data_IF_813569576871
#
_entry.id   IF_813569576871
#
_cell.length_a   1.000
_cell.length_b   1.000
_cell.length_c   1.000
_cell.angle_alpha   90.00
_cell.angle_beta   90.00
_cell.angle_gamma   90.00
#
_symmetry.space_group_name_H-M   'P 1'
#
loop_
_entity.id
_entity.type
_entity.pdbx_description
1 polymer ?
#
# COMPACT_ATOMS: atom_id res chain seq x y z
N UNK A 1 5.76 4.89 -3.93
CA UNK A 1 4.58 3.85 -5.06
C UNK A 1 5.74 3.38 -5.79
N UNK A 2 5.10 2.23 -6.54
CA UNK A 2 5.83 1.23 -8.00
C UNK A 2 4.24 1.26 -9.09
N UNK A 3 5.32 0.87 -10.01
CA UNK A 3 4.56 0.48 -10.86
C UNK A 3 3.97 -0.76 -11.41
N UNK A 4 3.22 -1.58 -11.15
CA UNK A 4 2.59 -3.05 -10.84
C UNK A 4 3.65 -4.07 -11.65
N UNK A 5 3.65 -3.38 -13.13
CA UNK A 5 3.99 -4.18 -14.24
C UNK A 5 5.80 -4.07 -13.82
N UNK A 6 6.08 -3.08 -13.46
CA UNK A 6 7.94 -3.11 -13.50
C UNK A 6 8.55 -3.30 -12.58
N UNK A 7 7.67 -3.36 -10.98
CA UNK A 7 8.11 -2.22 -9.71
C UNK A 7 9.40 -1.47 -9.64
N UNK A 8 9.25 -1.24 -11.08
CA UNK A 8 10.47 0.10 -10.70
C UNK A 8 9.67 1.46 -10.29
N UNK A 9 10.13 2.40 -9.35
CA UNK A 9 9.61 3.37 -8.46
C UNK A 9 8.43 4.24 -9.70
N UNK A 10 7.14 4.70 -8.62
CA UNK A 10 6.80 5.70 -9.42
C UNK A 10 5.98 6.67 -8.56
N UNK A 11 6.56 8.02 -9.17
CA UNK A 11 5.90 9.16 -8.47
C UNK A 11 7.28 9.11 -7.31
N UNK A 12 6.69 10.15 -6.27
CA UNK A 12 7.87 10.65 -5.38
C UNK A 12 6.99 9.64 -3.98
N UNK A 13 8.18 9.34 -3.09
CA UNK A 13 8.23 8.64 -2.37
C UNK A 13 6.78 9.02 -1.00
N UNK A 14 6.26 8.44 -0.07
CA UNK A 14 5.34 9.25 0.70
C UNK A 14 5.64 8.34 2.51
N UNK A 15 5.20 8.52 3.08
CA UNK A 15 4.72 8.75 4.21
C UNK A 15 3.17 7.86 4.46
N UNK A 16 3.20 7.10 5.01
CA UNK A 16 1.69 6.31 5.24
C UNK A 16 2.05 5.73 6.79
N UNK A 17 0.77 5.43 7.49
CA UNK A 17 0.93 4.80 8.80
C UNK A 17 0.70 3.35 8.33
N UNK A 18 1.26 2.45 9.03
CA UNK A 18 1.20 0.72 9.18
C UNK A 18 0.32 0.84 9.89
N UNK A 19 -0.63 -0.26 10.03
CA UNK A 19 -1.66 -0.77 10.18
C UNK A 19 -1.43 -2.06 10.18
N UNK A 20 -0.56 -2.81 9.71
CA UNK A 20 -1.07 -4.14 8.86
C UNK A 20 0.40 -5.07 9.63
N UNK A 21 1.38 -4.24 10.16
CA UNK A 21 2.77 -4.53 10.37
C UNK A 21 4.10 -5.08 9.26
N UNK A 22 3.71 -4.00 8.22
CA UNK A 22 4.53 -5.08 6.63
C UNK A 22 6.21 -4.85 7.26
N UNK A 23 6.79 -5.69 6.82
CA UNK A 23 7.66 -5.67 6.84
C UNK A 23 8.77 -4.92 5.72
N UNK A 24 10.16 -5.01 6.06
CA UNK A 24 11.14 -4.60 4.81
C UNK A 24 11.07 -5.47 3.75
N UNK A 25 10.86 -4.60 2.47
CA UNK A 25 10.68 -5.38 0.73
C UNK A 25 9.57 -5.75 1.03
N UNK A 26 8.21 -5.54 1.53
CA UNK A 26 6.85 -6.01 1.29
C UNK A 26 6.29 -4.94 0.45
N UNK A 27 5.47 -5.67 -0.67
CA UNK A 27 4.56 -4.87 -1.25
C UNK A 27 3.23 -4.61 -0.95
N UNK A 28 3.24 -3.46 -0.72
CA UNK A 28 1.79 -3.17 0.18
C UNK A 28 0.80 -2.37 -1.07
N UNK A 29 -0.23 -2.03 -0.41
CA UNK A 29 -1.51 -1.42 -1.50
C UNK A 29 -2.00 0.22 0.03
N UNK A 30 -1.81 0.98 -0.48
CA UNK A 30 -2.15 1.70 0.32
C UNK A 30 -3.29 2.55 0.02
N UNK A 31 -4.12 3.88 1.02
CA UNK A 31 -4.82 4.04 0.55
C UNK A 31 -4.61 5.87 0.81
N UNK A 32 -5.24 7.20 0.57
CA UNK A 32 -4.85 8.19 0.91
C UNK A 32 -5.43 9.69 0.84
N UNK A 33 -5.53 10.86 1.20
CA UNK A 33 -6.76 11.81 1.27
C UNK A 33 -7.22 11.34 2.35
N UNK A 34 -8.90 11.86 2.64
CA UNK A 34 -9.21 11.71 3.47
C UNK A 34 -9.77 9.98 3.81
N UNK A 35 -9.85 9.22 2.75
CA UNK A 35 -10.05 7.90 3.74
C UNK A 35 -8.84 7.42 3.99
N UNK A 36 -7.83 7.86 4.21
CA UNK A 36 -6.61 7.39 5.00
C UNK A 36 -6.97 7.32 6.60
N UNK A 37 -8.05 7.99 6.76
CA UNK A 37 -8.42 7.86 8.41
C UNK A 37 -9.18 6.85 8.79
N UNK A 38 -10.26 6.26 7.50
CA UNK A 38 -11.12 5.13 7.74
C UNK A 38 -10.44 4.03 8.35
N UNK A 39 -9.33 3.79 8.52
CA UNK A 39 -8.65 2.12 8.60
C UNK A 39 -8.16 1.74 10.35
N UNK A 40 -8.57 3.48 10.56
CA UNK A 40 -7.21 3.48 12.31
C UNK A 40 -8.70 3.26 13.40
N UNK A 41 -8.69 3.30 14.64
CA UNK A 41 -9.70 3.38 15.42
C UNK A 41 -8.89 4.42 16.63
N UNK A 42 -9.31 5.42 16.84
CA UNK A 42 -10.92 6.51 16.47
C UNK A 42 -10.56 6.63 14.92
N UNK A 43 -11.48 6.61 14.37
CA UNK A 43 -11.49 7.15 12.72
C UNK A 43 -11.39 8.94 12.88
N UNK A 44 -10.93 9.42 12.03
CA UNK A 44 -10.45 10.76 11.48
C UNK A 44 -9.61 11.53 12.02
N UNK A 45 -8.74 10.72 12.41
CA UNK A 45 -7.28 10.98 12.56
C UNK A 45 -6.78 11.89 11.79
N UNK A 46 -5.83 12.84 12.03
CA UNK A 46 -5.03 13.80 10.98
C UNK A 46 -3.93 12.87 10.37
N UNK A 47 -4.41 11.82 9.27
CA UNK A 47 -3.85 10.97 8.75
C UNK A 47 -3.93 10.71 7.31
N UNK A 48 -2.99 11.14 5.97
CA UNK A 48 -3.44 11.39 4.74
C UNK A 48 -2.93 9.84 3.78
N UNK A 49 -2.34 9.06 4.51
CA UNK A 49 -2.01 8.22 3.79
C UNK A 49 -1.64 6.83 4.51
N UNK A 50 -2.28 6.05 4.86
CA UNK A 50 -2.21 4.89 5.40
C UNK A 50 -2.18 3.35 4.38
N UNK A 51 -1.13 2.20 4.71
CA UNK A 51 -1.29 1.16 4.82
C UNK A 51 -2.11 0.32 5.25
N UNK A 52 -3.21 -0.48 3.66
CA UNK A 52 -4.41 -1.06 4.35
C UNK A 52 -3.95 -2.74 4.38
N UNK A 53 -2.87 -3.25 3.46
CA UNK A 53 -2.11 -4.49 3.60
C UNK A 53 -0.74 -4.95 2.80
N UNK A 54 -0.17 -5.96 2.94
CA UNK A 54 0.53 -6.86 2.10
C UNK A 54 -0.29 -7.27 1.20
N UNK A 55 0.77 -7.43 -0.04
CA UNK A 55 0.49 -8.17 -1.21
C UNK A 55 1.24 -9.24 -1.70
N UNK A 56 0.07 -10.16 -1.56
CA UNK A 56 0.52 -11.84 -1.76
C UNK A 56 0.90 -12.18 -3.77
N UNK A 57 0.01 -11.45 -3.77
CA UNK A 57 0.01 -11.32 -5.70
C UNK A 57 -0.53 -10.34 -6.81
N UNK A 58 0.25 -10.39 -7.70
CA UNK A 58 -0.62 -9.39 -8.53
C UNK A 58 -0.67 -9.94 -10.00
N UNK A 59 -2.29 -10.65 -10.40
CA UNK A 59 -2.48 -10.57 -11.56
C UNK A 59 -2.74 -9.99 -12.80
N UNK A 60 -2.51 -9.94 -14.11
CA UNK A 60 -2.68 -8.93 -14.84
C UNK A 60 -2.57 -9.66 -16.44
N UNK A 61 -3.62 -9.65 -17.28
CA UNK A 61 -3.81 -10.05 -18.82
C UNK A 61 -3.49 -12.01 -18.34
N UNK A 62 -4.14 -12.40 -17.17
CA UNK A 62 -3.72 -13.78 -16.98
C UNK A 62 -2.55 -14.01 -16.59
N UNK A 63 -1.20 -13.25 -16.60
CA UNK A 63 -0.06 -13.51 -15.91
C UNK A 63 0.19 -13.35 -14.70
N UNK A 64 0.75 -13.85 -13.77
CA UNK A 64 0.71 -13.42 -11.97
C UNK A 64 2.03 -13.62 -11.70
N UNK A 65 2.34 -12.22 -10.83
CA UNK A 65 3.38 -12.26 -10.47
C UNK A 65 3.36 -12.31 -8.71
N UNK A 66 3.90 -13.28 -7.92
CA UNK A 66 3.93 -13.71 -7.01
C UNK A 66 4.68 -12.53 -5.89
N UNK A 67 4.24 -12.57 -4.59
CA UNK A 67 5.58 -11.75 -3.60
C UNK A 67 5.15 -12.54 -2.86
N UNK A 68 6.70 -12.39 -2.00
CA UNK A 68 7.59 -13.45 -1.06
C UNK A 68 8.14 -12.64 -0.11
#
# INVERSE_FOLDING_TARGET
>A
PIYFTTRQPAGRPLVAVDTVSAGENDTVFYVTSREASLPIDPAFVPVDATIMGVVDEITVNHETTRFH
#
